data_IF_486507724568
#
_entry.id   IF_486507724568
#
_cell.length_a   1.000
_cell.length_b   1.000
_cell.length_c   1.000
_cell.angle_alpha   90.00
_cell.angle_beta   90.00
_cell.angle_gamma   90.00
#
_symmetry.space_group_name_H-M   'P 1'
#
loop_
_entity.id
_entity.type
_entity.pdbx_description
1 polymer ?
#
# COMPACT_ATOMS: atom_id res chain seq x y z
N UNK A 1 -3.72 -15.26 -66.03
CA UNK A 1 -3.42 -15.56 -64.42
C UNK A 1 -4.23 -14.90 -63.33
N UNK A 2 -4.45 -15.65 -62.20
CA UNK A 2 -4.98 -15.08 -61.04
C UNK A 2 -6.04 -14.91 -60.98
N UNK A 3 -7.04 -15.90 -60.14
CA UNK A 3 -8.27 -16.26 -58.94
C UNK A 3 -9.42 -15.48 -58.93
N UNK A 4 -10.17 -16.12 -59.16
CA UNK A 4 -11.87 -15.62 -57.56
C UNK A 4 -11.64 -15.30 -56.50
N UNK A 5 -12.17 -15.08 -55.44
CA UNK A 5 -13.35 -15.17 -55.34
C UNK A 5 -14.30 -14.36 -54.13
N UNK A 6 -15.48 -14.17 -54.51
CA UNK A 6 -16.43 -13.69 -53.87
C UNK A 6 -16.44 -14.04 -52.16
N UNK A 7 -16.54 -13.32 -51.51
CA UNK A 7 -16.90 -13.42 -50.10
C UNK A 7 -17.76 -12.17 -48.85
N UNK A 8 -18.91 -12.23 -49.70
CA UNK A 8 -20.22 -11.88 -48.14
C UNK A 8 -20.19 -12.59 -47.82
N UNK A 9 -19.89 -12.36 -46.67
CA UNK A 9 -20.01 -13.34 -45.17
C UNK A 9 -21.33 -12.92 -44.41
N UNK A 10 -22.38 -13.30 -44.24
CA UNK A 10 -23.68 -12.61 -43.68
C UNK A 10 -23.56 -12.97 -42.13
N UNK A 11 -23.39 -11.68 -41.57
CA UNK A 11 -23.87 -11.64 -39.86
C UNK A 11 -25.20 -12.86 -39.87
N UNK A 12 -25.03 -14.23 -39.53
CA UNK A 12 -25.84 -14.91 -39.03
C UNK A 12 -26.16 -14.28 -37.44
N UNK A 13 -27.31 -14.17 -37.64
CA UNK A 13 -28.06 -13.80 -36.45
C UNK A 13 -28.45 -15.19 -35.70
N UNK A 14 -27.41 -15.36 -34.90
CA UNK A 14 -27.88 -17.15 -33.99
C UNK A 14 -29.10 -16.51 -33.52
N UNK A 15 -30.31 -17.26 -33.43
CA UNK A 15 -31.51 -17.30 -33.13
C UNK A 15 -31.30 -18.04 -31.90
N UNK A 16 -31.53 -16.79 -30.48
CA UNK A 16 -31.35 -17.40 -29.57
C UNK A 16 -32.09 -18.43 -29.09
N UNK A 17 -31.83 -19.62 -27.89
CA UNK A 17 -33.01 -20.18 -27.81
C UNK A 17 -33.35 -19.56 -26.43
N UNK A 18 -34.81 -19.05 -26.07
CA UNK A 18 -35.92 -18.57 -25.53
C UNK A 18 -35.09 -19.05 -23.76
N UNK A 19 -34.65 -19.94 -23.78
CA UNK A 19 -34.11 -20.11 -22.22
C UNK A 19 -32.95 -19.79 -22.00
N UNK A 20 -32.42 -19.32 -22.70
CA UNK A 20 -30.76 -18.90 -22.64
C UNK A 20 -31.11 -17.34 -21.75
N UNK A 21 -31.36 -16.13 -22.47
CA UNK A 21 -32.21 -15.03 -21.99
C UNK A 21 -32.34 -14.73 -21.09
N UNK A 22 -33.47 -15.37 -20.61
CA UNK A 22 -33.74 -15.36 -18.86
C UNK A 22 -32.34 -15.28 -17.87
N UNK A 23 -31.26 -16.34 -18.44
CA UNK A 23 -29.88 -16.68 -17.60
C UNK A 23 -28.87 -15.39 -17.41
N UNK A 24 -28.97 -15.03 -18.96
CA UNK A 24 -28.32 -13.96 -18.99
C UNK A 24 -28.27 -12.80 -18.04
N UNK A 25 -29.82 -12.30 -17.82
CA UNK A 25 -30.39 -11.36 -17.24
C UNK A 25 -30.26 -11.24 -15.77
N UNK A 26 -30.62 -12.65 -15.43
CA UNK A 26 -30.00 -12.71 -14.11
C UNK A 26 -29.17 -12.57 -13.90
N UNK A 27 -28.01 -13.04 -14.36
CA UNK A 27 -26.63 -12.89 -13.97
C UNK A 27 -26.19 -11.42 -14.30
N UNK A 28 -26.89 -10.19 -14.93
CA UNK A 28 -26.72 -8.89 -15.36
C UNK A 28 -27.39 -8.74 -14.01
N UNK A 29 -28.57 -8.85 -13.65
CA UNK A 29 -28.95 -8.46 -12.29
C UNK A 29 -27.85 -8.46 -11.53
N UNK A 30 -27.39 -9.66 -10.59
CA UNK A 30 -26.32 -10.52 -9.98
C UNK A 30 -25.91 -9.55 -9.85
N UNK A 31 -24.91 -9.33 -10.69
CA UNK A 31 -23.53 -8.37 -10.84
C UNK A 31 -24.08 -6.81 -10.59
N UNK A 32 -25.27 -6.30 -10.75
CA UNK A 32 -25.55 -4.63 -10.06
C UNK A 32 -26.04 -4.72 -9.28
N UNK A 33 -26.00 -5.68 -8.49
CA UNK A 33 -26.58 -5.40 -7.09
C UNK A 33 -25.59 -6.17 -6.25
N UNK A 34 -24.47 -7.09 -6.60
CA UNK A 34 -23.10 -7.00 -6.00
C UNK A 34 -22.23 -5.89 -5.35
N UNK A 35 -22.30 -4.73 -6.68
CA UNK A 35 -21.86 -3.75 -6.11
C UNK A 35 -22.12 -2.55 -5.08
N UNK A 36 -23.79 -2.98 -4.36
CA UNK A 36 -23.77 -2.48 -3.62
C UNK A 36 -23.33 -2.85 -2.23
N UNK A 37 -22.86 -4.11 -2.30
CA UNK A 37 -22.73 -4.57 -1.06
C UNK A 37 -20.94 -4.49 -0.60
N UNK A 38 -20.16 -4.21 -1.71
CA UNK A 38 -18.92 -4.11 -1.53
C UNK A 38 -18.66 -2.22 -1.10
N UNK A 39 -19.77 -1.40 -1.03
CA UNK A 39 -19.41 -0.62 -0.82
C UNK A 39 -19.93 -0.36 0.63
N UNK A 40 -20.21 -1.09 1.67
CA UNK A 40 -20.42 -1.15 2.81
C UNK A 40 -19.63 -1.58 3.50
N UNK A 41 -18.85 -2.27 3.11
CA UNK A 41 -17.22 -2.73 3.94
C UNK A 41 -16.50 -1.74 3.74
N UNK A 42 -16.43 -1.29 2.82
CA UNK A 42 -14.78 -0.05 2.66
C UNK A 42 -15.22 0.96 4.21
N UNK A 43 -16.26 1.18 4.84
CA UNK A 43 -16.75 2.14 5.37
C UNK A 43 -16.19 1.36 7.13
N UNK A 44 -16.03 0.18 6.84
CA UNK A 44 -15.70 -0.90 8.75
C UNK A 44 -13.88 -1.06 8.59
N UNK A 45 -13.40 -0.48 7.70
CA UNK A 45 -12.16 -0.19 7.97
C UNK A 45 -11.57 0.68 8.64
N UNK A 46 -10.84 0.40 9.82
CA UNK A 46 -10.61 1.29 11.38
C UNK A 46 -9.48 1.94 10.35
N UNK A 47 -9.69 3.39 10.29
CA UNK A 47 -8.74 4.86 10.25
C UNK A 47 -8.11 4.48 11.44
N UNK A 48 -7.30 3.59 11.48
CA UNK A 48 -5.84 3.94 12.22
C UNK A 48 -5.88 5.76 11.55
N UNK A 49 -6.47 6.00 13.19
CA UNK A 49 -6.93 7.38 13.82
C UNK A 49 -5.65 8.02 13.18
N UNK A 50 -5.23 8.45 12.53
CA UNK A 50 -4.07 9.45 11.93
C UNK A 50 -4.40 10.86 12.78
N UNK A 51 -4.72 11.06 14.24
CA UNK A 51 -4.83 12.08 14.89
C UNK A 51 -3.45 13.05 14.55
N UNK A 52 -3.83 13.91 13.11
CA UNK A 52 -3.29 15.11 12.89
C UNK A 52 -4.21 16.12 13.28
N UNK A 53 -4.09 16.28 14.72
CA UNK A 53 -5.12 17.35 15.21
C UNK A 53 -4.00 18.50 15.51
N UNK A 54 -3.76 19.37 14.17
CA UNK A 54 -3.21 20.36 14.23
C UNK A 54 -3.77 21.70 15.19
N UNK A 55 -3.73 21.17 16.33
CA UNK A 55 -4.55 22.08 17.79
C UNK A 55 -3.37 23.07 17.78
N UNK A 56 -3.55 24.54 17.30
CA UNK A 56 -2.41 25.61 17.61
C UNK A 56 -2.88 26.01 19.01
N UNK A 57 -2.60 25.99 19.64
CA UNK A 57 -2.74 26.34 21.25
C UNK A 57 -1.60 26.77 21.97
N UNK A 58 -0.21 27.74 21.72
CA UNK A 58 -0.03 28.28 22.34
C UNK A 58 1.24 28.00 23.58
N UNK A 59 1.04 26.86 24.17
CA UNK A 59 1.88 26.10 25.20
C UNK A 59 3.03 24.99 24.61
N UNK A 60 3.96 25.47 24.18
CA UNK A 60 4.95 24.30 23.59
C UNK A 60 4.24 24.23 21.81
N UNK A 61 4.41 25.03 20.93
CA UNK A 61 4.89 24.72 19.73
C UNK A 61 6.09 24.10 19.36
N UNK A 62 6.18 22.58 19.69
CA UNK A 62 7.47 21.88 19.59
C UNK A 62 7.03 21.50 18.02
N UNK A 63 8.57 22.43 17.42
CA UNK A 63 9.06 22.19 16.01
C UNK A 63 8.77 20.58 15.86
N UNK A 64 7.58 19.94 15.08
CA UNK A 64 7.58 18.47 14.61
C UNK A 64 8.52 17.97 13.69
N UNK A 65 8.85 19.12 13.13
CA UNK A 65 9.93 18.56 12.35
C UNK A 65 11.61 18.54 12.48
N UNK A 66 11.70 19.24 14.07
CA UNK A 66 12.93 19.03 14.42
C UNK A 66 12.96 18.11 15.61
N UNK A 67 11.87 17.60 16.29
CA UNK A 67 11.69 16.30 17.23
C UNK A 67 12.00 15.41 16.17
N UNK A 68 11.42 14.97 15.01
CA UNK A 68 11.68 13.87 13.92
C UNK A 68 13.16 13.73 13.72
N UNK A 69 13.81 14.69 13.24
CA UNK A 69 14.86 15.00 12.98
C UNK A 69 15.86 14.20 14.06
N UNK A 70 15.41 14.46 15.71
CA UNK A 70 15.97 14.39 16.65
C UNK A 70 15.90 12.79 16.85
N UNK A 71 14.61 12.31 17.06
CA UNK A 71 14.08 11.28 17.53
C UNK A 71 14.82 9.53 16.61
N UNK A 72 15.11 10.33 15.19
CA UNK A 72 15.45 9.90 13.88
C UNK A 72 17.42 10.11 14.15
N UNK A 73 17.93 10.75 14.64
CA UNK A 73 19.07 10.62 15.13
C UNK A 73 19.38 9.99 15.88
N UNK A 74 19.00 10.10 17.35
CA UNK A 74 18.41 9.28 18.26
C UNK A 74 18.72 7.67 18.29
N UNK A 75 18.13 7.03 17.76
CA UNK A 75 17.48 6.07 17.74
C UNK A 75 18.48 5.31 16.30
N UNK A 76 18.68 3.82 16.26
CA UNK A 76 19.23 3.47 15.50
C UNK A 76 18.64 1.96 14.75
N UNK A 77 17.39 2.06 15.05
CA UNK A 77 16.66 0.85 15.16
C UNK A 77 14.86 1.11 15.27
N UNK A 78 14.51 0.96 13.84
CA UNK A 78 12.80 1.02 13.76
C UNK A 78 12.06 -0.22 13.28
N UNK A 79 10.60 -0.29 13.50
CA UNK A 79 9.42 -0.81 12.34
C UNK A 79 9.13 -0.33 11.24
N UNK A 80 9.92 -1.16 10.15
CA UNK A 80 9.73 -0.71 8.81
C UNK A 80 8.74 -1.56 8.19
N UNK A 81 7.28 -1.34 8.05
CA UNK A 81 6.38 -1.85 7.41
C UNK A 81 6.60 -1.91 5.82
N UNK A 82 6.18 -3.08 5.04
CA UNK A 82 6.11 -3.06 4.08
C UNK A 82 4.61 -3.80 3.22
N UNK A 83 4.16 -3.90 2.05
CA UNK A 83 3.38 -4.71 1.87
C UNK A 83 3.79 -6.12 1.38
N UNK A 84 3.27 -7.00 1.82
CA UNK A 84 4.01 -8.18 1.56
C UNK A 84 3.69 -9.28 0.45
N UNK A 85 5.11 -9.73 -0.46
CA UNK A 85 4.53 -10.13 -1.68
C UNK A 85 4.13 -12.29 -1.15
N UNK A 86 4.86 -12.21 0.16
CA UNK A 86 4.85 -13.52 0.71
C UNK A 86 3.02 -14.21 2.01
N UNK A 87 3.49 -12.85 1.75
CA UNK A 87 1.36 -12.83 2.84
C UNK A 87 1.20 -12.16 1.82
N UNK A 88 0.79 -12.31 0.18
CA UNK A 88 -0.26 -12.15 -0.30
C UNK A 88 -1.07 -10.65 -0.56
N UNK A 89 -0.12 -9.74 -0.38
CA UNK A 89 -0.39 -8.25 -0.32
C UNK A 89 -1.08 -7.72 1.02
N UNK A 90 -0.54 -8.80 2.26
CA UNK A 90 -0.69 -8.15 3.18
C UNK A 90 0.32 -7.43 3.96
N UNK A 91 0.02 -6.06 5.45
CA UNK A 91 0.97 -5.72 5.46
C UNK A 91 1.68 -6.62 6.95
N UNK A 92 3.14 -6.29 6.15
CA UNK A 92 4.26 -6.78 7.26
C UNK A 92 5.19 -5.96 7.77
N UNK A 93 5.70 -6.17 8.89
CA UNK A 93 6.63 -5.46 10.04
C UNK A 93 7.37 -5.81 10.58
N UNK A 94 8.93 -5.25 10.16
CA UNK A 94 9.89 -5.89 10.75
C UNK A 94 10.68 -4.43 11.43
N UNK A 95 11.95 -5.24 12.49
CA UNK A 95 12.79 -4.19 13.10
C UNK A 95 13.92 -4.32 11.98
N UNK A 96 14.11 -2.87 11.87
CA UNK A 96 15.13 -2.58 10.66
C UNK A 96 16.30 -1.24 11.04
N UNK A 97 17.13 -1.86 11.07
CA UNK A 97 18.64 -1.02 11.36
C UNK A 97 18.44 0.07 10.54
N UNK A 98 18.68 1.52 10.44
CA UNK A 98 18.89 2.79 9.67
C UNK A 98 19.95 3.70 10.43
N UNK A 99 20.54 4.44 9.74
CA UNK A 99 20.96 5.60 9.73
C UNK A 99 20.88 6.71 9.01
N UNK A 100 20.72 8.11 9.80
CA UNK A 100 20.43 9.84 8.94
C UNK A 100 21.64 9.97 8.83
N UNK A 101 22.69 9.29 9.00
CA UNK A 101 24.39 10.44 8.60
C UNK A 101 25.49 9.98 9.64
N UNK A 102 26.33 10.16 9.78
CA UNK A 102 28.11 9.76 10.43
C UNK A 102 27.09 10.39 11.81
N UNK A 103 27.68 9.54 13.04
CA UNK A 103 28.01 9.91 14.52
C UNK A 103 28.40 11.81 14.98
N UNK A 104 27.35 12.71 15.02
CA UNK A 104 28.30 13.92 15.29
C UNK A 104 27.89 15.17 14.42
N UNK A 105 27.74 14.52 13.10
CA UNK A 105 26.96 15.56 12.14
C UNK A 105 25.63 15.67 12.23
N UNK A 106 24.83 16.77 11.89
CA UNK A 106 23.46 17.10 11.69
C UNK A 106 22.36 15.73 10.78
N UNK A 107 21.52 15.47 11.21
CA UNK A 107 20.52 14.70 10.66
C UNK A 107 20.68 15.22 9.05
N UNK A 108 20.68 14.23 8.02
CA UNK A 108 20.57 14.35 6.41
C UNK A 108 19.17 14.61 6.51
N UNK A 109 18.26 13.91 7.17
CA UNK A 109 16.78 13.79 6.57
C UNK A 109 16.67 12.56 5.56
N UNK A 110 17.63 11.79 4.97
CA UNK A 110 17.62 10.66 4.30
C UNK A 110 18.02 9.33 5.16
N UNK A 111 16.63 8.60 5.46
CA UNK A 111 17.02 7.33 6.00
C UNK A 111 17.93 5.98 4.64
N UNK A 112 18.88 5.54 5.51
CA UNK A 112 19.73 4.34 4.99
C UNK A 112 19.77 3.03 5.43
N UNK A 113 19.18 2.71 4.71
CA UNK A 113 19.09 0.83 5.42
C UNK A 113 20.01 0.14 5.03
N UNK A 114 20.79 -0.78 5.68
CA UNK A 114 21.52 -2.11 5.43
C UNK A 114 20.51 -3.51 5.19
N UNK A 115 19.93 -3.68 3.86
CA UNK A 115 19.55 -4.64 3.95
C UNK A 115 19.86 -6.00 3.13
N UNK A 116 19.62 -7.26 3.59
CA UNK A 116 20.06 -8.54 2.75
C UNK A 116 18.91 -8.33 1.74
N UNK A 117 19.88 -9.47 0.53
CA UNK A 117 18.81 -10.30 -0.31
C UNK A 117 18.10 -11.41 0.11
N UNK A 118 18.59 -11.79 1.66
CA UNK A 118 17.63 -12.95 2.35
C UNK A 118 16.67 -12.37 2.91
N UNK A 119 16.45 -11.01 3.34
CA UNK A 119 15.91 -10.43 4.18
C UNK A 119 14.14 -10.65 3.33
N UNK A 120 13.10 -11.22 4.24
CA UNK A 120 11.43 -11.16 3.00
C UNK A 120 11.06 -9.45 3.17
N UNK A 121 11.64 -8.48 3.73
CA UNK A 121 11.05 -6.80 3.65
C UNK A 121 12.00 -6.80 2.54
N UNK A 122 13.43 -7.00 2.13
CA UNK A 122 13.96 -6.75 0.75
C UNK A 122 13.11 -6.98 -0.45
N UNK A 123 12.58 -8.43 -0.66
CA UNK A 123 11.62 -8.82 -1.63
C UNK A 123 10.08 -7.99 -1.97
N UNK A 124 10.17 -7.22 -1.00
CA UNK A 124 8.67 -6.75 -0.64
C UNK A 124 8.84 -5.16 -1.20
N UNK A 125 10.03 -4.45 -1.04
CA UNK A 125 10.41 -3.27 -1.42
C UNK A 125 10.62 -3.56 -2.51
N UNK A 126 11.35 -4.24 -3.41
CA UNK A 126 12.00 -4.50 -4.91
C UNK A 126 10.17 -4.74 -5.80
N UNK A 127 9.35 -5.29 -4.99
CA UNK A 127 8.17 -5.64 -5.84
C UNK A 127 7.00 -4.34 -5.72
N UNK A 128 6.97 -3.56 -4.53
CA UNK A 128 6.48 -2.53 -4.12
C UNK A 128 7.40 -1.25 -3.12
N UNK A 129 8.03 -0.06 -3.93
CA UNK A 129 8.73 0.60 -3.13
C UNK A 129 8.05 1.53 -1.96
N UNK A 130 6.84 1.25 -1.81
CA UNK A 130 6.27 2.03 -0.70
C UNK A 130 6.26 1.45 0.71
N UNK A 131 6.90 2.08 1.57
CA UNK A 131 7.23 1.75 3.10
C UNK A 131 7.15 2.79 4.06
N UNK A 132 6.54 2.12 5.09
CA UNK A 132 6.83 3.27 6.57
C UNK A 132 7.25 2.87 7.76
N UNK A 133 7.94 3.69 7.82
CA UNK A 133 8.82 3.72 9.25
C UNK A 133 8.18 4.18 10.46
N UNK A 134 8.12 3.37 11.47
CA UNK A 134 7.90 3.97 12.79
C UNK A 134 9.09 4.24 13.84
N UNK A 135 9.10 5.04 14.89
CA UNK A 135 9.92 5.22 15.47
C UNK A 135 9.45 5.37 17.08
N UNK A 136 10.01 5.03 18.44
CA UNK A 136 9.55 5.14 19.56
C UNK A 136 10.34 6.19 20.59
N UNK A 137 10.36 6.96 21.24
CA UNK A 137 11.18 7.47 22.05
C UNK A 137 11.73 6.62 22.90
N UNK A 138 10.72 5.37 23.36
CA UNK A 138 11.26 4.18 24.04
C UNK A 138 12.62 3.66 23.69
N UNK A 139 12.94 3.78 22.39
CA UNK A 139 13.64 2.68 21.83
C UNK A 139 15.37 3.60 21.59
N UNK A 140 15.34 4.76 22.20
CA UNK A 140 16.57 5.49 22.65
C UNK A 140 17.40 5.21 23.99
N UNK A 141 18.73 4.54 23.81
CA UNK A 141 19.60 4.22 24.86
C UNK A 141 19.59 4.95 25.99
N UNK A 142 19.98 4.28 27.17
CA UNK A 142 19.59 4.92 28.22
C UNK A 142 21.38 5.68 28.59
N UNK A 143 20.94 6.89 29.08
CA UNK A 143 22.19 7.93 29.02
C UNK A 143 23.42 7.59 29.84
#
# INVERSE_FOLDING_TARGET
>A
AAKQTHFWSAMSVSRANPAGIGRLLTLLTALLTCTGALASRIKDFPQAVISSEVSDSSARAVDAAAVARWLVHATGTGALATTSVHLHGLPFASATSFSDGVPDKPSSGHLWFYMSAMDVSYDDILANATASLTLSEASIPER
#
